data_IF_102353873388
#
_entry.id   IF_102353873388
#
_cell.length_a   1.000
_cell.length_b   1.000
_cell.length_c   1.000
_cell.angle_alpha   90.00
_cell.angle_beta   90.00
_cell.angle_gamma   90.00
#
_symmetry.space_group_name_H-M   'P 1'
#
loop_
_entity.id
_entity.type
_entity.pdbx_description
1 polymer ?
#
# COMPACT_ATOMS: atom_id res chain seq x y z
N UNK A 1 43.39 8.50 -52.45
CA UNK A 1 43.44 10.38 -52.21
C UNK A 1 42.53 10.41 -51.13
N UNK A 2 43.18 11.53 -50.41
CA UNK A 2 42.72 12.14 -48.71
C UNK A 2 42.62 11.49 -47.68
N UNK A 3 43.00 11.97 -46.75
CA UNK A 3 43.99 11.91 -44.94
C UNK A 3 42.41 11.68 -44.67
N UNK A 4 41.91 11.10 -43.33
CA UNK A 4 41.30 11.49 -42.34
C UNK A 4 42.27 11.10 -41.15
N UNK A 5 42.65 12.83 -40.56
CA UNK A 5 43.40 12.42 -39.38
C UNK A 5 42.88 11.79 -38.18
N UNK A 6 43.30 11.28 -37.46
CA UNK A 6 42.98 10.93 -36.12
C UNK A 6 43.52 11.49 -34.93
N UNK A 7 42.57 12.40 -34.09
CA UNK A 7 43.33 13.24 -33.09
C UNK A 7 43.31 12.76 -32.03
N UNK A 8 44.42 12.26 -31.50
CA UNK A 8 44.39 11.54 -29.83
C UNK A 8 43.72 12.37 -29.09
N UNK A 9 43.25 12.95 -28.07
CA UNK A 9 43.50 13.40 -26.74
C UNK A 9 43.38 12.50 -25.38
N UNK A 10 44.73 12.74 -25.35
CA UNK A 10 45.74 12.67 -23.82
C UNK A 10 45.44 13.49 -22.68
N UNK A 11 44.54 12.60 -21.71
CA UNK A 11 44.49 13.44 -20.50
C UNK A 11 45.17 13.01 -19.42
N UNK A 12 46.22 13.90 -19.22
CA UNK A 12 47.24 13.97 -17.98
C UNK A 12 46.34 13.89 -16.75
N UNK A 13 46.90 12.67 -16.01
CA UNK A 13 45.83 13.11 -14.46
C UNK A 13 47.35 13.91 -13.65
N UNK A 14 46.98 14.83 -13.61
CA UNK A 14 47.94 15.60 -12.29
C UNK A 14 47.06 15.01 -10.89
N UNK A 15 47.69 14.74 -10.24
CA UNK A 15 47.99 14.12 -8.94
C UNK A 15 48.45 15.15 -8.06
N UNK A 16 47.85 16.58 -7.15
CA UNK A 16 48.30 16.97 -6.39
C UNK A 16 48.20 16.62 -4.95
N UNK A 17 49.22 16.03 -4.57
CA UNK A 17 49.46 15.89 -2.96
C UNK A 17 49.90 17.74 -2.38
N UNK A 18 48.32 17.60 -1.11
CA UNK A 18 48.75 18.50 0.27
C UNK A 18 49.04 17.83 1.16
N UNK A 19 50.13 18.24 1.10
CA UNK A 19 51.00 18.53 2.42
C UNK A 19 50.11 19.39 3.56
N UNK A 20 49.34 19.64 4.01
CA UNK A 20 48.81 20.03 5.24
C UNK A 20 49.83 20.37 6.54
N UNK A 21 50.66 21.14 6.42
CA UNK A 21 51.80 21.68 7.82
C UNK A 21 50.62 22.21 9.07
N UNK A 22 50.91 21.41 10.33
CA UNK A 22 49.78 21.98 10.92
C UNK A 22 50.85 22.98 11.71
N UNK A 23 50.27 24.53 11.78
CA UNK A 23 50.62 25.37 12.72
C UNK A 23 49.53 25.17 14.31
N UNK A 24 50.40 25.08 14.93
CA UNK A 24 50.03 25.01 16.46
C UNK A 24 49.62 26.59 16.62
N UNK A 25 48.49 27.25 17.10
CA UNK A 25 48.05 28.27 17.55
C UNK A 25 47.19 27.96 18.76
N UNK A 26 48.36 28.29 20.04
CA UNK A 26 47.88 28.41 21.62
C UNK A 26 46.55 29.00 21.38
N UNK A 27 45.68 28.63 21.60
CA UNK A 27 44.05 29.32 22.16
C UNK A 27 43.99 29.47 23.82
N UNK A 28 43.89 30.05 24.54
CA UNK A 28 43.46 29.61 25.84
C UNK A 28 42.38 28.59 26.52
N UNK A 29 42.54 27.46 27.48
CA UNK A 29 41.81 26.93 27.94
C UNK A 29 40.59 27.49 28.37
N UNK A 30 39.42 27.42 28.33
CA UNK A 30 38.29 27.68 28.88
C UNK A 30 38.12 27.02 29.83
N UNK A 31 37.36 27.09 31.07
CA UNK A 31 37.16 26.08 32.26
C UNK A 31 35.61 25.53 31.47
N UNK A 32 35.85 24.13 32.01
CA UNK A 32 34.83 23.02 31.71
C UNK A 32 33.69 23.81 31.55
N UNK A 33 32.53 23.76 30.56
CA UNK A 33 30.73 23.96 31.05
C UNK A 33 30.39 22.92 31.09
N UNK A 34 30.03 22.92 32.11
CA UNK A 34 29.15 21.86 32.91
C UNK A 34 28.03 21.38 31.38
N UNK A 35 28.00 19.93 32.35
CA UNK A 35 26.56 19.16 30.96
C UNK A 35 25.75 20.16 31.33
N UNK A 36 25.07 20.78 29.98
CA UNK A 36 23.36 21.13 30.24
C UNK A 36 22.55 19.52 30.58
N UNK A 37 22.18 20.01 31.41
CA UNK A 37 20.75 18.89 31.97
C UNK A 37 19.95 19.64 30.69
N UNK A 38 19.85 17.54 29.96
CA UNK A 38 19.06 17.75 29.09
C UNK A 38 17.60 18.09 29.84
N UNK A 39 17.11 18.37 29.56
CA UNK A 39 15.25 18.43 30.66
C UNK A 39 15.08 17.14 29.81
N UNK A 40 14.53 16.17 30.72
CA UNK A 40 14.05 15.22 30.42
C UNK A 40 12.70 15.62 30.21
N UNK A 41 11.66 15.43 28.88
CA UNK A 41 10.87 15.88 28.13
C UNK A 41 9.97 14.90 28.98
N UNK A 42 9.08 14.96 30.06
CA UNK A 42 8.09 14.19 30.49
C UNK A 42 7.27 14.00 29.13
N UNK A 43 7.66 12.76 28.87
CA UNK A 43 6.20 11.91 27.95
C UNK A 43 4.93 11.77 28.76
N UNK A 44 4.32 12.88 28.55
CA UNK A 44 3.21 12.23 28.20
C UNK A 44 2.29 11.04 27.85
N UNK A 45 2.59 10.53 28.95
CA UNK A 45 1.33 9.13 29.16
C UNK A 45 0.17 9.69 28.49
N UNK A 46 -0.21 9.57 27.21
CA UNK A 46 -1.91 9.93 26.42
C UNK A 46 -2.39 9.14 27.06
N UNK A 47 -3.18 9.30 27.97
CA UNK A 47 -4.03 8.18 29.03
C UNK A 47 -5.01 7.47 27.40
N UNK A 48 -5.32 6.68 26.98
CA UNK A 48 -6.21 5.88 26.09
C UNK A 48 -7.83 6.41 26.67
N UNK A 49 -8.27 7.31 26.05
CA UNK A 49 -9.96 7.39 26.31
C UNK A 49 -10.57 5.87 26.72
N UNK A 50 -11.81 6.31 27.36
CA UNK A 50 -12.47 4.81 27.75
C UNK A 50 -13.16 4.67 26.46
N UNK A 51 -13.32 3.55 26.38
CA UNK A 51 -14.16 2.58 24.87
C UNK A 51 -15.18 3.69 24.99
N UNK A 52 -16.25 3.63 25.66
CA UNK A 52 -17.57 4.83 25.57
C UNK A 52 -17.74 6.05 24.97
N UNK A 53 -16.59 6.39 25.50
CA UNK A 53 -16.25 7.93 24.88
C UNK A 53 -15.67 8.03 23.33
N UNK A 54 -15.47 6.91 23.20
CA UNK A 54 -14.86 6.92 21.57
C UNK A 54 -15.63 6.55 20.76
N UNK A 55 -16.84 5.36 20.89
CA UNK A 55 -17.53 4.59 20.46
C UNK A 55 -18.82 4.42 21.30
N UNK A 56 -19.54 5.91 20.96
CA UNK A 56 -20.38 6.14 22.04
C UNK A 56 -21.94 4.99 21.64
N UNK A 57 -22.94 5.16 22.36
CA UNK A 57 -23.64 4.46 22.04
C UNK A 57 -24.86 5.08 20.67
N UNK A 58 -24.79 5.95 19.75
CA UNK A 58 -24.75 6.51 18.74
C UNK A 58 -24.37 6.08 17.44
N UNK A 59 -23.37 5.13 18.05
CA UNK A 59 -22.28 4.77 16.51
C UNK A 59 -23.09 3.88 15.68
N UNK A 60 -22.96 3.91 14.48
CA UNK A 60 -23.31 2.74 13.54
C UNK A 60 -22.42 1.87 13.10
N UNK A 61 -22.56 0.59 14.06
CA UNK A 61 -21.71 0.19 13.90
C UNK A 61 -21.52 -1.42 13.20
N UNK A 62 -20.29 -1.86 12.00
CA UNK A 62 -20.81 -2.62 11.43
C UNK A 62 -19.70 -4.18 11.67
N UNK A 63 -20.08 -5.70 11.92
CA UNK A 63 -19.19 -6.40 12.14
C UNK A 63 -18.52 -7.03 10.83
N UNK A 64 -17.19 -7.18 10.97
CA UNK A 64 -16.14 -8.37 9.88
C UNK A 64 -15.06 -8.66 10.17
N UNK A 65 -14.02 -8.61 9.21
CA UNK A 65 -12.61 -8.48 9.28
C UNK A 65 -12.20 -8.04 10.37
N UNK A 66 -12.36 -6.33 10.37
CA UNK A 66 -12.27 -5.67 11.21
C UNK A 66 -14.15 -4.65 11.81
N UNK A 67 -14.09 -4.70 12.97
CA UNK A 67 -15.76 -3.75 13.32
C UNK A 67 -15.30 -2.52 12.77
N UNK A 68 -15.77 -2.02 12.03
CA UNK A 68 -16.37 -0.43 11.39
C UNK A 68 -17.68 0.22 12.45
N UNK A 69 -16.70 1.45 13.23
CA UNK A 69 -17.62 2.57 13.37
C UNK A 69 -18.21 3.75 13.22
N UNK A 70 -18.92 4.24 12.74
CA UNK A 70 -19.37 5.37 12.35
C UNK A 70 -19.96 6.47 13.50
N UNK A 71 -19.21 7.25 13.95
CA UNK A 71 -19.48 8.04 14.79
C UNK A 71 -19.92 9.87 15.05
N UNK A 72 -20.79 10.44 14.53
CA UNK A 72 -21.08 11.48 13.62
C UNK A 72 -20.10 11.48 12.50
N UNK A 73 -18.97 12.36 12.06
CA UNK A 73 -18.73 12.60 10.72
C UNK A 73 -16.96 11.46 11.21
N UNK A 74 -16.68 10.95 11.82
CA UNK A 74 -15.91 10.19 12.45
C UNK A 74 -15.85 8.50 12.20
N UNK A 75 -14.91 7.64 11.38
CA UNK A 75 -15.16 6.54 11.35
C UNK A 75 -13.94 5.99 11.45
N UNK A 76 -13.80 5.19 12.79
CA UNK A 76 -13.17 4.35 13.47
C UNK A 76 -13.24 2.46 12.86
N UNK A 77 -11.83 1.73 12.88
CA UNK A 77 -11.31 0.66 12.76
C UNK A 77 -11.31 0.51 14.04
N UNK A 78 -11.77 -1.12 14.46
CA UNK A 78 -11.69 -1.62 15.61
C UNK A 78 -10.89 -3.17 14.76
N UNK A 79 -9.48 -2.77 15.50
CA UNK A 79 -8.53 -3.83 14.64
C UNK A 79 -8.66 -4.89 15.82
N UNK A 80 -8.41 -6.65 15.34
CA UNK A 80 -8.65 -7.10 16.55
C UNK A 80 -6.94 -7.81 16.21
N UNK A 81 -6.50 -8.10 17.53
CA UNK A 81 -5.04 -8.03 17.77
C UNK A 81 -4.55 -9.50 16.66
N UNK A 82 -5.62 -10.25 16.45
CA UNK A 82 -5.03 -11.49 15.34
C UNK A 82 -4.98 -11.38 14.04
N UNK A 83 -5.39 -10.18 13.90
CA UNK A 83 -5.12 -9.89 12.46
C UNK A 83 -3.61 -9.18 11.74
N UNK A 84 -2.95 -8.38 13.40
CA UNK A 84 -2.00 -7.69 13.26
C UNK A 84 -0.55 -8.54 13.27
N UNK A 85 0.30 -8.19 11.48
CA UNK A 85 0.80 -9.10 10.70
C UNK A 85 0.22 -10.20 9.68
N UNK A 86 -0.72 -10.02 9.25
CA UNK A 86 -1.64 -10.77 7.81
C UNK A 86 -1.63 -9.50 7.04
N UNK A 87 -1.07 -11.02 5.73
CA UNK A 87 -1.09 -10.41 4.78
C UNK A 87 -2.33 -9.57 4.38
N UNK A 88 -3.02 -8.34 3.85
CA UNK A 88 -4.05 -7.85 3.34
C UNK A 88 -3.88 -7.50 2.33
N UNK A 89 -4.41 -7.31 1.01
CA UNK A 89 -4.27 -6.32 -0.23
C UNK A 89 -5.29 -5.26 -0.17
N UNK A 90 -4.24 -4.31 -0.71
CA UNK A 90 -5.01 -2.88 -0.48
C UNK A 90 -5.28 -2.73 -1.85
N UNK A 91 -6.60 -2.85 -2.70
CA UNK A 91 -6.96 -2.53 -4.12
C UNK A 91 -7.57 -0.96 -4.10
N UNK A 92 -7.26 0.16 -4.78
CA UNK A 92 -8.03 0.98 -5.40
C UNK A 92 -8.46 0.90 -6.49
N UNK A 93 -9.94 1.48 -6.72
CA UNK A 93 -11.20 1.52 -8.32
C UNK A 93 -11.46 2.46 -8.41
N UNK A 94 -11.47 2.74 -9.17
CA UNK A 94 -12.59 4.21 -9.66
C UNK A 94 -13.96 3.60 -9.58
N UNK A 95 -14.55 4.32 -9.11
CA UNK A 95 -16.04 4.07 -9.01
C UNK A 95 -16.86 4.99 -9.94
N UNK A 96 -16.43 6.43 -10.02
CA UNK A 96 -17.28 7.19 -11.05
C UNK A 96 -16.11 8.35 -11.56
N UNK A 97 -15.95 8.83 -12.00
CA UNK A 97 -15.16 9.89 -13.09
C UNK A 97 -16.01 10.83 -13.39
N UNK A 98 -15.46 12.25 -13.41
CA UNK A 98 -16.03 13.19 -14.13
C UNK A 98 -15.89 12.98 -15.79
N UNK A 99 -16.96 13.77 -16.24
CA UNK A 99 -16.86 14.18 -18.05
C UNK A 99 -15.93 15.01 -18.73
N UNK A 100 -14.81 14.22 -19.66
CA UNK A 100 -13.98 14.23 -20.07
C UNK A 100 -12.40 14.05 -19.13
N UNK A 101 -12.35 13.24 -18.11
CA UNK A 101 -11.67 12.80 -17.24
C UNK A 101 -11.55 11.22 -18.02
N UNK A 102 -10.47 11.11 -18.66
CA UNK A 102 -10.06 9.52 -19.04
C UNK A 102 -10.05 9.46 -20.18
N UNK A 103 -10.09 8.29 -20.74
CA UNK A 103 -10.04 7.72 -22.09
C UNK A 103 -9.24 6.60 -22.06
N UNK A 104 -9.49 5.46 -23.13
CA UNK A 104 -9.15 4.09 -23.44
C UNK A 104 -9.55 3.41 -22.07
N UNK A 105 -8.13 3.06 -21.35
CA UNK A 105 -8.47 2.17 -20.27
C UNK A 105 -8.82 3.05 -18.85
N UNK A 106 -8.87 4.64 -19.17
CA UNK A 106 -8.94 5.23 -17.97
C UNK A 106 -10.42 5.41 -17.65
N UNK A 107 -11.57 4.23 -16.90
CA UNK A 107 -12.79 4.33 -16.68
C UNK A 107 -12.81 4.08 -15.19
N UNK A 108 -14.57 4.03 -14.97
CA UNK A 108 -15.16 3.42 -13.99
C UNK A 108 -15.08 2.10 -13.68
N UNK A 109 -14.12 1.55 -13.13
CA UNK A 109 -14.43 -0.25 -12.36
C UNK A 109 -12.39 -0.25 -12.63
N UNK A 110 -11.92 0.62 -12.93
CA UNK A 110 -10.47 0.69 -13.37
C UNK A 110 -9.53 0.48 -11.89
N UNK A 111 -8.93 -0.23 -12.04
CA UNK A 111 -7.50 -0.21 -10.80
C UNK A 111 -6.58 0.27 -10.79
N UNK A 112 -6.67 1.36 -10.19
CA UNK A 112 -5.92 2.69 -10.05
C UNK A 112 -4.30 2.23 -9.58
N UNK A 113 -4.30 1.36 -8.30
CA UNK A 113 -3.19 0.95 -7.80
C UNK A 113 -3.55 -0.37 -6.93
N UNK A 114 -2.72 -1.81 -6.70
CA UNK A 114 -2.86 -2.82 -5.61
C UNK A 114 -1.60 -2.46 -4.98
N UNK A 115 -1.73 -3.15 -4.30
CA UNK A 115 -0.48 -3.18 -2.34
C UNK A 115 -0.89 -3.99 -1.40
N UNK A 116 0.18 -4.61 -1.36
CA UNK A 116 0.07 -5.69 -0.02
C UNK A 116 0.78 -5.06 1.33
N UNK A 117 0.01 -5.21 2.06
CA UNK A 117 -0.05 -4.17 3.54
C UNK A 117 -0.03 -5.14 4.57
N UNK A 118 0.20 -5.04 5.53
CA UNK A 118 0.28 -5.75 7.06
C UNK A 118 0.06 -3.98 8.08
N UNK A 119 -0.63 -4.65 8.97
CA UNK A 119 -1.15 -4.09 9.74
C UNK A 119 0.00 -4.38 11.43
N UNK A 120 0.54 -3.44 11.84
CA UNK A 120 1.60 -3.93 12.62
C UNK A 120 1.42 -2.65 14.00
N UNK A 121 1.24 -3.54 15.17
CA UNK A 121 1.24 -2.28 16.74
C UNK A 121 2.96 -1.91 16.77
N UNK A 122 2.79 -0.95 16.67
CA UNK A 122 4.31 -0.20 17.22
C UNK A 122 3.77 1.06 18.68
N UNK A 123 4.17 1.05 19.48
CA UNK A 123 4.44 1.44 20.48
C UNK A 123 2.81 1.51 21.22
N UNK A 124 2.08 2.49 21.39
CA UNK A 124 0.74 3.28 21.24
C UNK A 124 -0.22 3.82 19.61
N UNK A 125 0.61 3.06 18.75
CA UNK A 125 0.70 3.35 17.74
C UNK A 125 0.43 2.11 16.13
N UNK A 126 -0.82 2.03 15.38
CA UNK A 126 -1.10 1.13 14.81
C UNK A 126 -0.52 1.97 12.93
N UNK A 127 0.20 0.86 12.35
CA UNK A 127 1.74 1.09 11.42
C UNK A 127 0.28 0.35 10.03
N UNK A 128 0.38 0.77 9.22
CA UNK A 128 0.20 0.29 7.42
C UNK A 128 1.37 0.31 7.45
N UNK A 129 1.95 -0.97 7.11
CA UNK A 129 3.27 -1.18 6.24
C UNK A 129 2.95 -1.58 5.08
N UNK A 130 3.68 -1.50 3.85
CA UNK A 130 3.43 -1.81 2.65
C UNK A 130 4.87 -3.32 2.47
N UNK A 131 4.18 -4.21 2.22
CA UNK A 131 4.91 -5.28 2.11
C UNK A 131 5.21 -5.69 0.54
N UNK A 132 6.44 -6.49 0.57
CA UNK A 132 6.80 -7.20 -1.09
C UNK A 132 7.85 -8.04 -0.72
N UNK A 133 7.23 -9.01 -1.59
CA UNK A 133 7.57 -10.66 -1.62
C UNK A 133 8.97 -10.67 -2.92
N UNK A 134 9.43 -9.06 -3.25
CA UNK A 134 9.89 -9.55 -4.78
C UNK A 134 10.92 -10.58 -4.05
N UNK A 135 11.97 -9.87 -3.24
CA UNK A 135 13.33 -10.33 -2.72
C UNK A 135 12.39 -11.24 -1.28
N UNK A 136 13.36 -12.41 -1.49
CA UNK A 136 13.06 -13.26 -0.08
C UNK A 136 14.10 -14.26 0.06
N UNK A 137 13.94 -14.26 1.48
CA UNK A 137 15.19 -15.70 1.43
C UNK A 137 14.52 -16.94 2.65
N UNK A 138 14.80 -17.78 3.00
CA UNK A 138 14.57 -18.72 4.29
C UNK A 138 15.27 -18.14 5.72
N UNK A 139 14.81 -17.94 6.19
CA UNK A 139 14.67 -17.25 7.60
C UNK A 139 15.60 -18.03 8.29
N UNK A 140 15.88 -19.23 8.18
CA UNK A 140 16.94 -20.41 9.14
C UNK A 140 17.87 -19.56 8.32
N UNK A 141 18.62 -19.05 7.52
CA UNK A 141 19.91 -18.58 6.75
C UNK A 141 20.01 -17.30 7.13
N UNK A 142 21.42 -17.23 7.57
CA UNK A 142 22.33 -15.64 7.98
C UNK A 142 21.77 -14.50 6.91
N UNK A 143 21.59 -15.29 5.59
CA UNK A 143 21.56 -14.01 4.38
C UNK A 143 20.14 -14.04 4.61
N UNK A 144 18.64 -14.01 5.48
CA UNK A 144 17.48 -13.54 5.58
C UNK A 144 18.06 -12.08 6.59
N UNK A 145 18.89 -11.60 6.96
CA UNK A 145 19.30 -10.86 7.77
C UNK A 145 19.65 -9.36 7.33
N UNK A 146 20.25 -10.09 6.04
CA UNK A 146 21.00 -8.90 5.36
C UNK A 146 19.47 -8.41 3.76
N UNK A 147 18.95 -9.71 3.50
CA UNK A 147 17.99 -9.60 2.71
C UNK A 147 16.69 -8.70 3.31
N UNK A 148 16.12 -8.67 4.62
CA UNK A 148 15.18 -8.41 5.46
C UNK A 148 15.79 -6.42 5.69
N UNK A 149 16.89 -6.11 5.77
CA UNK A 149 17.93 -5.13 5.96
C UNK A 149 17.46 -4.27 4.89
N UNK A 150 17.69 -4.60 3.18
CA UNK A 150 18.25 -4.12 2.05
C UNK A 150 16.65 -3.94 1.67
N UNK A 151 14.99 -4.79 1.83
CA UNK A 151 13.66 -4.53 1.45
C UNK A 151 13.36 -4.21 2.65
N UNK A 152 13.51 -3.27 3.47
CA UNK A 152 13.15 -2.76 4.71
C UNK A 152 10.94 -1.86 4.06
N UNK A 153 10.16 -2.55 5.03
CA UNK A 153 8.93 -2.53 4.58
C UNK A 153 8.64 -0.75 4.69
N UNK A 154 8.16 0.13 4.24
CA UNK A 154 7.88 1.55 4.08
C UNK A 154 6.71 1.29 4.80
N UNK A 155 6.85 2.34 6.05
CA UNK A 155 5.47 2.57 6.72
C UNK A 155 4.33 3.72 5.90
N UNK A 156 3.18 3.65 4.87
CA UNK A 156 2.38 3.84 4.55
C UNK A 156 1.24 5.05 4.99
N UNK A 157 1.17 4.60 6.30
CA UNK A 157 0.59 5.41 7.67
C UNK A 157 0.29 4.94 8.77
N UNK A 158 0.66 5.99 9.93
CA UNK A 158 0.53 5.43 11.09
C UNK A 158 -0.81 5.93 11.78
N UNK A 159 -1.55 5.57 13.18
CA UNK A 159 -2.44 6.35 13.47
C UNK A 159 -2.13 6.10 14.90
N UNK A 160 -2.61 7.02 15.94
CA UNK A 160 -2.75 6.82 17.31
C UNK A 160 -4.11 5.73 17.84
N UNK A 161 -3.51 4.91 18.55
CA UNK A 161 -5.06 4.37 19.37
C UNK A 161 -5.56 5.11 20.31
N UNK A 162 -6.73 5.01 19.61
CA UNK A 162 -7.89 5.49 20.38
C UNK A 162 -7.96 5.26 21.92
N UNK A 163 -8.67 4.23 21.95
CA UNK A 163 -8.93 3.56 22.71
C UNK A 163 -8.73 1.79 22.90
N UNK A 164 -8.94 1.15 23.75
CA UNK A 164 -8.94 -0.38 23.45
C UNK A 164 -10.45 -1.23 23.70
N UNK A 165 -11.12 -2.17 23.09
CA UNK A 165 -12.07 -3.38 23.02
C UNK A 165 -12.16 -3.18 24.81
N UNK A 166 -13.50 -3.29 24.98
CA UNK A 166 -13.84 -3.33 26.59
C UNK A 166 -13.07 -5.04 27.30
N UNK A 167 -12.66 -5.95 26.19
CA UNK A 167 -12.06 -7.02 26.52
C UNK A 167 -10.33 -6.92 26.17
N UNK A 168 -10.03 -5.78 26.02
CA UNK A 168 -8.24 -5.67 25.44
C UNK A 168 -7.89 -6.37 24.35
N UNK A 169 -9.02 -6.76 24.03
CA UNK A 169 -8.25 -7.88 22.29
C UNK A 169 -8.39 -6.60 21.11
N UNK A 170 -8.90 -5.74 21.13
CA UNK A 170 -8.97 -4.76 19.99
C UNK A 170 -8.63 -3.57 20.04
N UNK A 171 -7.88 -3.02 18.88
CA UNK A 171 -7.02 -1.59 18.88
C UNK A 171 -8.40 -0.97 18.22
N UNK A 172 -8.64 0.33 18.61
CA UNK A 172 -9.62 1.01 18.44
C UNK A 172 -8.75 2.59 17.53
N UNK A 173 -8.67 2.94 16.34
CA UNK A 173 -8.38 3.80 15.54
C UNK A 173 -9.10 4.70 14.65
N UNK A 174 -8.79 5.93 14.67
CA UNK A 174 -9.51 6.66 13.61
C UNK A 174 -8.84 6.89 12.16
N UNK A 175 -9.50 6.58 11.63
CA UNK A 175 -9.23 6.29 9.76
C UNK A 175 -9.91 7.29 9.11
N UNK A 176 -10.83 8.19 9.77
CA UNK A 176 -10.71 9.61 8.96
C UNK A 176 -10.19 10.19 7.99
N UNK A 177 -9.37 10.85 8.37
CA UNK A 177 -8.03 11.59 8.10
C UNK A 177 -7.11 10.69 6.65
N UNK A 178 -7.41 9.13 7.10
CA UNK A 178 -6.78 8.59 6.23
C UNK A 178 -7.38 8.74 5.32
N UNK A 179 -8.72 7.48 4.82
CA UNK A 179 -9.65 8.08 4.19
C UNK A 179 -10.04 9.06 3.29
N UNK A 180 -10.04 10.36 3.63
CA UNK A 180 -10.16 11.83 3.23
C UNK A 180 -8.76 12.34 3.17
N UNK A 181 -7.42 11.59 2.87
CA UNK A 181 -6.56 13.00 2.24
C UNK A 181 -5.77 11.96 1.26
N UNK A 182 -5.09 12.86 0.67
CA UNK A 182 -4.55 12.76 -0.82
C UNK A 182 -3.37 11.68 -0.61
N UNK A 183 -3.28 10.38 -0.24
CA UNK A 183 -2.04 9.04 -0.07
C UNK A 183 -2.15 8.81 -1.99
N UNK A 184 -0.80 8.55 -2.22
CA UNK A 184 -0.94 8.09 -3.42
C UNK A 184 -1.24 7.02 -3.76
N UNK A 185 -1.41 6.01 -2.87
CA UNK A 185 -1.58 4.74 -2.79
C UNK A 185 -2.78 4.22 -3.10
N UNK A 186 -3.87 5.82 -2.68
CA UNK A 186 -5.06 5.22 -2.55
C UNK A 186 -5.67 6.75 -4.19
N UNK A 187 -4.90 6.93 -4.48
CA UNK A 187 -5.48 8.31 -5.33
C UNK A 187 -6.05 7.51 -6.85
N UNK A 188 -7.18 8.46 -7.13
CA UNK A 188 -7.20 7.85 -8.87
C UNK A 188 -6.82 8.73 -9.82
N UNK A 189 -5.61 9.79 -9.59
CA UNK A 189 -5.13 10.57 -10.32
C UNK A 189 -3.43 10.32 -10.27
N UNK A 190 -2.97 9.23 -11.21
CA UNK A 190 -1.25 8.90 -11.24
C UNK A 190 -0.67 10.27 -11.66
N UNK A 191 0.73 10.66 -11.70
CA UNK A 191 1.67 11.66 -12.02
C UNK A 191 1.28 12.49 -13.18
N UNK A 192 1.20 11.67 -14.15
CA UNK A 192 0.94 11.93 -15.51
C UNK A 192 -0.72 13.32 -15.89
N UNK A 193 -2.01 12.61 -15.21
CA UNK A 193 -2.80 13.37 -14.95
C UNK A 193 -2.67 14.28 -14.48
N UNK A 194 -2.63 14.55 -13.03
CA UNK A 194 -2.05 15.57 -12.56
C UNK A 194 -1.20 16.51 -12.90
N UNK A 195 -0.07 16.08 -13.73
CA UNK A 195 0.44 17.28 -14.97
C UNK A 195 -0.43 17.68 -16.16
N UNK A 196 -1.12 16.88 -16.45
CA UNK A 196 -1.91 17.50 -18.14
C UNK A 196 -2.87 18.24 -17.32
N UNK A 197 -3.84 18.09 -16.70
CA UNK A 197 -4.74 18.86 -15.77
C UNK A 197 -4.64 19.84 -14.94
N UNK A 198 -2.84 20.22 -14.64
CA UNK A 198 -2.36 21.09 -13.49
C UNK A 198 -2.97 20.60 -12.19
N UNK A 199 -3.13 19.96 -11.65
CA UNK A 199 -3.91 20.06 -10.04
C UNK A 199 -2.82 20.19 -9.60
N UNK A 200 -3.24 21.22 -8.30
CA UNK A 200 -2.39 21.62 -7.32
C UNK A 200 -2.71 20.88 -5.98
N UNK A 201 -3.50 20.32 -5.62
CA UNK A 201 -3.77 19.58 -4.41
C UNK A 201 -5.54 19.54 -4.11
N UNK A 202 -5.49 17.80 -3.30
CA UNK A 202 -6.64 17.84 -2.71
C UNK A 202 -7.32 18.93 -2.18
N UNK A 203 -8.73 19.28 -2.18
CA UNK A 203 -9.40 20.20 -1.80
C UNK A 203 -10.25 18.95 -0.06
N UNK A 204 -9.80 19.47 0.95
CA UNK A 204 -10.33 18.87 2.23
C UNK A 204 -11.67 18.88 2.39
N UNK A 205 -12.49 20.31 2.01
CA UNK A 205 -13.70 20.61 2.09
C UNK A 205 -14.80 19.93 0.99
N UNK A 206 -13.99 19.71 0.17
CA UNK A 206 -14.96 18.52 -0.82
C UNK A 206 -14.16 17.56 -0.88
N UNK A 207 -13.96 16.78 0.24
CA UNK A 207 -13.32 15.80 -0.18
C UNK A 207 -13.77 14.72 1.57
N UNK A 208 -14.60 13.45 0.91
CA UNK A 208 -15.43 13.20 2.15
C UNK A 208 -15.27 11.29 2.07
N UNK A 209 -15.78 10.78 3.17
CA UNK A 209 -15.40 9.32 2.81
C UNK A 209 -17.52 9.42 2.67
N UNK A 210 -17.95 8.37 1.73
CA UNK A 210 -19.40 8.53 1.48
C UNK A 210 -19.64 7.27 1.88
N UNK A 211 -19.31 5.90 2.29
CA UNK A 211 -19.37 5.27 2.83
C UNK A 211 -18.36 3.71 2.78
N UNK A 212 -18.46 3.22 4.33
CA UNK A 212 -17.46 2.21 4.94
C UNK A 212 -18.42 1.04 5.16
N UNK A 213 -18.06 -0.05 4.78
CA UNK A 213 -18.50 -1.31 4.91
C UNK A 213 -17.77 -2.28 5.16
N UNK A 214 -17.88 -3.67 6.20
CA UNK A 214 -16.81 -4.51 6.40
C UNK A 214 -17.39 -6.15 6.43
N UNK A 215 -17.37 -6.86 6.10
CA UNK A 215 -17.26 -7.83 5.84
C UNK A 215 -16.72 -8.88 6.08
N UNK A 216 -16.67 -10.43 6.25
CA UNK A 216 -15.92 -11.16 6.57
C UNK A 216 -14.57 -11.60 6.36
N UNK A 217 -14.50 -10.92 4.91
CA UNK A 217 -13.01 -11.23 4.45
C UNK A 217 -12.67 -9.80 3.77
N UNK A 218 -13.23 -8.83 4.14
CA UNK A 218 -12.83 -7.80 3.35
C UNK A 218 -13.27 -6.03 3.98
N UNK A 219 -12.92 -5.02 3.77
CA UNK A 219 -13.25 -3.76 4.19
C UNK A 219 -13.34 -2.91 2.47
N UNK A 220 -14.28 -2.48 2.53
CA UNK A 220 -15.02 -1.25 1.39
C UNK A 220 -14.96 -0.13 1.73
N UNK A 221 -14.46 0.61 1.23
CA UNK A 221 -14.45 1.97 1.73
C UNK A 221 -14.59 3.10 0.36
N UNK A 222 -15.86 3.60 -0.01
CA UNK A 222 -16.12 4.66 -1.06
C UNK A 222 -16.19 5.99 -0.37
N UNK A 223 -15.41 6.84 -1.16
CA UNK A 223 -14.45 8.03 -0.79
C UNK A 223 -14.48 9.10 -1.70
N UNK A 224 -15.25 10.41 -1.76
CA UNK A 224 -14.97 11.39 -2.85
C UNK A 224 -13.57 12.50 -2.74
N UNK A 225 -13.21 12.11 -3.87
CA UNK A 225 -11.98 13.41 -3.94
C UNK A 225 -12.67 14.14 -4.41
N UNK A 226 -12.01 15.65 -3.97
CA UNK A 226 -12.08 16.79 -5.71
C UNK A 226 -10.60 17.65 -5.12
N UNK A 227 -10.33 17.76 -6.39
CA UNK A 227 -8.73 17.99 -6.44
C UNK A 227 -8.54 19.09 -7.28
N UNK A 228 -8.20 20.30 -7.01
CA UNK A 228 -8.18 21.83 -7.09
C UNK A 228 -7.24 21.90 -8.73
N UNK A 229 -7.70 22.55 -9.96
CA UNK A 229 -6.87 21.93 -10.92
C UNK A 229 -7.30 23.30 -11.84
N UNK A 230 -5.88 23.76 -12.28
CA UNK A 230 -6.29 25.21 -13.44
C UNK A 230 -6.41 24.63 -14.96
N UNK A 231 -6.56 23.25 -15.23
CA UNK A 231 -7.14 22.77 -16.24
C UNK A 231 -7.88 21.58 -16.18
N UNK A 232 -8.98 22.00 -15.59
CA UNK A 232 -9.49 20.50 -15.16
C UNK A 232 -10.51 20.02 -16.26
N UNK A 233 -10.80 18.99 -16.31
CA UNK A 233 -11.22 18.16 -17.43
C UNK A 233 -12.32 18.09 -18.00
N UNK A 234 -13.68 18.50 -17.39
CA UNK A 234 -15.17 18.96 -17.58
C UNK A 234 -14.88 20.28 -18.03
N UNK A 235 -15.73 20.60 -19.19
CA UNK A 235 -16.20 22.15 -19.36
C UNK A 235 -16.87 22.76 -18.22
N UNK A 236 -17.35 22.24 -17.01
CA UNK A 236 -17.79 22.73 -15.86
C UNK A 236 -17.07 23.91 -15.33
N UNK A 237 -17.15 24.80 -15.05
CA UNK A 237 -16.14 26.15 -14.82
C UNK A 237 -15.94 26.04 -13.49
N UNK A 238 -15.49 25.20 -12.36
CA UNK A 238 -15.36 24.33 -11.34
C UNK A 238 -14.12 24.62 -10.74
N UNK A 239 -13.10 24.89 -11.67
CA UNK A 239 -11.48 24.74 -11.33
C UNK A 239 -11.48 23.46 -10.85
N UNK A 240 -11.88 22.43 -10.63
CA UNK A 240 -11.75 21.39 -9.87
C UNK A 240 -12.27 19.79 -10.71
N UNK A 241 -11.51 19.17 -10.36
CA UNK A 241 -11.79 17.52 -10.63
C UNK A 241 -12.15 16.49 -9.83
N UNK A 242 -13.49 16.07 -9.60
CA UNK A 242 -14.41 14.89 -8.48
C UNK A 242 -14.22 14.03 -9.38
N UNK A 243 -13.52 12.92 -8.00
CA UNK A 243 -13.19 11.39 -8.76
C UNK A 243 -14.08 10.66 -7.18
N UNK A 244 -15.27 9.62 -7.66
CA UNK A 244 -15.44 8.66 -6.05
C UNK A 244 -14.13 7.07 -6.71
N UNK A 245 -13.66 6.92 -5.82
CA UNK A 245 -12.77 5.89 -5.29
C UNK A 245 -13.47 4.92 -4.43
N UNK A 246 -13.20 3.53 -5.06
CA UNK A 246 -13.73 2.69 -3.74
C UNK A 246 -12.26 1.73 -3.62
N UNK A 247 -11.84 1.55 -2.36
CA UNK A 247 -10.85 1.41 -1.48
C UNK A 247 -11.23 -0.25 -1.18
N UNK A 248 -10.69 -1.62 -1.55
CA UNK A 248 -10.70 -2.68 -1.28
C UNK A 248 -9.53 -3.12 -0.42
N UNK A 249 -10.14 -3.59 0.78
CA UNK A 249 -9.17 -4.16 1.54
C UNK A 249 -9.08 -5.35 1.98
N UNK A 250 -8.45 -6.66 1.50
CA UNK A 250 -8.66 -7.94 1.34
C UNK A 250 -7.99 -8.93 2.33
N UNK A 251 -8.76 -9.66 3.04
CA UNK A 251 -7.65 -10.43 4.26
C UNK A 251 -6.94 -11.62 2.90
N UNK A 252 -6.33 -11.79 2.81
CA UNK A 252 -5.01 -12.81 2.10
C UNK A 252 -5.67 -14.35 2.69
N UNK A 253 -5.45 -15.27 2.14
CA UNK A 253 -5.44 -16.49 2.97
C UNK A 253 -3.82 -16.58 3.19
N UNK A 254 -4.25 -17.26 4.95
CA UNK A 254 -2.82 -17.58 5.64
C UNK A 254 -2.02 -18.95 4.94
N UNK A 255 -2.24 -19.53 3.81
CA UNK A 255 -1.99 -20.41 2.90
C UNK A 255 -2.00 -20.18 1.63
N UNK A 256 -0.83 -19.52 0.80
CA UNK A 256 -1.37 -19.05 -0.12
C UNK A 256 -1.08 -20.10 -1.00
N UNK A 257 -1.89 -20.52 -2.44
CA UNK A 257 -1.66 -21.22 -3.54
C UNK A 257 -0.23 -21.79 -3.65
N UNK A 258 -0.23 -22.93 -3.92
CA UNK A 258 1.00 -23.40 -4.64
C UNK A 258 1.78 -22.74 -6.06
N UNK A 259 2.38 -22.01 -5.67
CA UNK A 259 3.14 -21.38 -7.28
C UNK A 259 3.58 -22.42 -8.38
N UNK A 260 3.34 -21.77 -10.07
CA UNK A 260 3.61 -22.73 -10.94
C UNK A 260 5.10 -21.87 -11.55
N UNK A 261 6.00 -22.41 -11.92
CA UNK A 261 7.07 -21.76 -12.47
C UNK A 261 6.32 -21.54 -14.00
N UNK A 262 6.66 -20.07 -14.75
CA UNK A 262 7.04 -19.85 -15.92
C UNK A 262 7.65 -20.57 -17.08
N UNK A 263 6.83 -21.33 -17.70
CA UNK A 263 7.24 -22.11 -19.45
C UNK A 263 7.52 -21.13 -20.33
N UNK A 264 8.82 -21.03 -21.09
CA UNK A 264 8.32 -19.92 -21.71
C UNK A 264 7.42 -20.35 -23.27
N UNK A 265 7.40 -21.95 -23.70
CA UNK A 265 6.63 -22.13 -24.45
C UNK A 265 4.83 -21.86 -24.00
N UNK A 266 4.92 -21.37 -22.78
CA UNK A 266 3.05 -20.74 -23.18
C UNK A 266 3.39 -19.63 -22.35
N UNK A 267 2.59 -18.56 -23.53
CA UNK A 267 2.50 -17.03 -22.74
C UNK A 267 1.68 -16.98 -21.48
N UNK A 268 2.32 -16.18 -20.74
CA UNK A 268 1.25 -15.98 -19.21
C UNK A 268 1.67 -14.84 -19.09
N UNK A 269 1.05 -14.47 -17.81
CA UNK A 269 1.16 -12.71 -17.35
C UNK A 269 2.19 -13.35 -16.31
N UNK A 270 3.16 -12.95 -15.56
CA UNK A 270 4.31 -13.13 -14.91
C UNK A 270 4.44 -12.47 -13.31
N UNK A 271 4.83 -12.84 -12.49
CA UNK A 271 5.44 -12.16 -11.26
C UNK A 271 6.77 -12.94 -10.85
N UNK A 272 7.50 -11.90 -11.23
CA UNK A 272 9.43 -12.69 -10.82
C UNK A 272 9.55 -12.23 -9.30
N UNK A 273 10.70 -13.41 -8.55
CA UNK A 273 10.91 -12.92 -7.38
C UNK A 273 12.75 -13.47 -7.08
N UNK A 274 12.97 -13.19 -6.45
CA UNK A 274 14.65 -13.03 -5.85
C UNK A 274 14.44 -14.30 -5.05
N UNK A 275 15.17 -15.25 -4.95
CA UNK A 275 15.18 -15.87 -3.76
C UNK A 275 16.82 -15.71 -3.53
N UNK A 276 17.46 -15.98 -2.21
CA UNK A 276 18.78 -15.76 -1.65
C UNK A 276 18.45 -16.75 -1.17
N UNK A 277 17.98 -17.94 -0.65
CA UNK A 277 18.16 -19.02 0.02
C UNK A 277 18.39 -20.19 -0.66
N UNK A 278 19.15 -20.40 -2.06
CA UNK A 278 20.28 -21.10 -2.63
C UNK A 278 21.61 -20.62 -1.91
N UNK A 279 22.59 -21.78 -1.95
CA UNK A 279 24.32 -21.98 -1.87
C UNK A 279 25.04 -20.92 -3.06
N UNK A 280 24.21 -20.90 -4.02
CA UNK A 280 24.78 -20.23 -5.25
C UNK A 280 25.49 -18.57 -5.30
N UNK A 281 26.55 -18.08 -5.98
CA UNK A 281 26.86 -17.45 -6.29
C UNK A 281 25.92 -15.59 -6.26
N UNK A 282 24.60 -16.09 -6.70
CA UNK A 282 23.55 -15.05 -7.36
C UNK A 282 22.81 -15.93 -6.99
N UNK A 283 21.96 -14.88 -6.61
CA UNK A 283 20.14 -14.97 -6.21
C UNK A 283 19.72 -15.86 -7.20
N UNK A 284 18.55 -16.41 -7.37
CA UNK A 284 17.96 -17.14 -8.26
C UNK A 284 16.62 -16.36 -8.10
N UNK A 285 16.61 -16.11 -9.79
CA UNK A 285 15.28 -15.35 -10.43
C UNK A 285 14.13 -16.71 -10.67
N UNK A 286 13.07 -16.76 -9.85
CA UNK A 286 11.66 -17.37 -10.09
C UNK A 286 11.07 -16.47 -11.16
N UNK A 287 10.48 -17.28 -11.78
CA UNK A 287 9.51 -16.78 -12.32
C UNK A 287 8.06 -17.23 -12.01
N UNK A 288 6.94 -16.61 -11.46
CA UNK A 288 5.50 -17.75 -11.73
C UNK A 288 4.84 -17.12 -12.26
N UNK A 289 3.83 -17.80 -12.94
CA UNK A 289 2.55 -17.72 -13.36
C UNK A 289 1.76 -16.77 -12.89
N UNK A 290 0.83 -16.05 -12.62
CA UNK A 290 -0.54 -15.78 -12.70
C UNK A 290 -1.73 -16.34 -12.72
N UNK A 291 -2.39 -17.30 -11.97
CA UNK A 291 -3.11 -18.07 -12.46
C UNK A 291 -4.58 -17.92 -11.33
N UNK A 292 -5.65 -18.85 -11.24
CA UNK A 292 -6.56 -18.66 -10.61
C UNK A 292 -6.47 -20.16 -9.24
N UNK A 293 -6.74 -19.79 -8.05
CA UNK A 293 -6.69 -20.87 -7.26
C UNK A 293 -7.98 -21.57 -7.28
N UNK A 294 -7.48 -22.41 -8.19
CA UNK A 294 -8.55 -24.15 -8.58
C UNK A 294 -7.85 -25.17 -7.74
N UNK A 295 -8.45 -25.09 -6.21
CA UNK A 295 -7.96 -26.45 -5.82
C UNK A 295 -9.31 -27.17 -5.87
N UNK A 296 -9.01 -28.95 -6.44
CA UNK A 296 -9.62 -29.65 -6.71
C UNK A 296 -11.16 -29.83 -5.09
N UNK A 297 -12.28 -29.98 -5.02
CA UNK A 297 -13.34 -30.25 -4.19
C UNK A 297 -12.81 -31.61 -3.75
N UNK A 298 -12.25 -32.78 -4.32
CA UNK A 298 -12.24 -33.80 -4.21
C UNK A 298 -11.08 -34.56 -5.12
N UNK A 299 -9.96 -34.23 -4.13
CA UNK A 299 -8.48 -34.54 -4.74
C UNK A 299 -8.08 -36.10 -5.71
N UNK A 300 -8.53 -36.89 -4.64
CA UNK A 300 -8.21 -38.55 -5.15
C UNK A 300 -9.49 -38.74 -6.75
N UNK A 301 -10.35 -38.00 -6.73
CA UNK A 301 -10.58 -37.93 -8.22
C UNK A 301 -10.52 -37.13 -9.31
N UNK A 302 -9.47 -36.30 -8.65
CA UNK A 302 -8.74 -35.56 -9.61
C UNK A 302 -7.86 -36.41 -9.90
N UNK A 303 -6.61 -36.98 -8.71
CA UNK A 303 -5.92 -37.70 -9.06
C UNK A 303 -5.71 -39.20 -9.99
N UNK A 304 -7.60 -39.50 -10.09
CA UNK A 304 -7.87 -40.39 -11.01
C UNK A 304 -8.18 -39.93 -12.16
N UNK A 305 -8.00 -38.27 -13.04
CA UNK A 305 -8.10 -38.17 -13.73
C UNK A 305 -9.60 -37.28 -14.41
N UNK A 306 -10.60 -37.51 -13.16
CA UNK A 306 -11.71 -37.19 -13.17
C UNK A 306 -11.89 -35.87 -13.15
N UNK A 307 -12.93 -35.56 -14.02
CA UNK A 307 -13.58 -33.48 -13.70
C UNK A 307 -14.33 -33.66 -12.27
N UNK A 308 -13.63 -32.90 -11.86
CA UNK A 308 -13.89 -32.55 -10.46
C UNK A 308 -14.05 -30.58 -10.04
N UNK A 309 -15.26 -30.40 -9.49
CA UNK A 309 -15.35 -28.50 -9.23
C UNK A 309 -14.70 -28.54 -8.16
N UNK A 310 -14.31 -27.20 -8.44
CA UNK A 310 -12.98 -26.69 -7.37
C UNK A 310 -13.63 -26.40 -6.06
N UNK A 311 -13.20 -26.28 -4.85
CA UNK A 311 -13.49 -25.79 -4.16
C UNK A 311 -13.79 -24.48 -3.83
N UNK A 312 -13.32 -23.50 -4.52
CA UNK A 312 -14.35 -22.00 -5.16
C UNK A 312 -14.24 -21.63 -6.08
N UNK A 313 -15.48 -21.60 -6.55
CA UNK A 313 -15.66 -21.54 -8.33
C UNK A 313 -15.20 -20.04 -8.70
N UNK A 314 -14.93 -19.61 -10.20
CA UNK A 314 -14.70 -18.30 -10.73
C UNK A 314 -16.34 -17.66 -11.05
N UNK A 315 -16.42 -16.96 -9.94
CA UNK A 315 -17.60 -15.79 -10.21
C UNK A 315 -17.60 -15.04 -11.11
N UNK A 316 -18.38 -14.52 -12.39
CA UNK A 316 -18.43 -13.34 -12.83
C UNK A 316 -19.88 -13.01 -12.42
N UNK A 317 -19.97 -11.58 -12.15
CA UNK A 317 -20.58 -10.60 -12.18
C UNK A 317 -21.12 -9.66 -13.25
N UNK A 318 -22.55 -9.92 -14.03
CA UNK A 318 -22.71 -8.80 -14.94
C UNK A 318 -23.25 -7.70 -14.55
N UNK A 319 -22.72 -6.76 -14.74
CA UNK A 319 -22.70 -5.17 -14.53
C UNK A 319 -24.66 -4.88 -14.81
N UNK A 320 -25.42 -4.47 -13.82
CA UNK A 320 -26.57 -4.11 -14.19
C UNK A 320 -26.62 -3.39 -15.68
N UNK A 321 -26.15 -2.31 -15.75
CA UNK A 321 -26.41 -1.54 -17.11
C UNK A 321 -26.00 -2.58 -18.56
N UNK A 322 -25.63 -3.89 -18.09
CA UNK A 322 -25.51 -4.91 -19.42
C UNK A 322 -26.57 -4.79 -20.40
N UNK A 323 -26.63 -4.56 -21.38
CA UNK A 323 -28.40 -4.82 -22.37
C UNK A 323 -28.61 -5.92 -22.04
N UNK A 324 -29.64 -6.17 -21.69
CA UNK A 324 -30.72 -7.63 -21.84
C UNK A 324 -30.10 -8.95 -23.02
N UNK A 325 -30.08 -8.03 -24.21
CA UNK A 325 -29.88 -8.80 -25.33
C UNK A 325 -28.42 -9.72 -25.11
N UNK A 326 -27.19 -9.04 -24.47
CA UNK A 326 -26.17 -9.09 -24.08
C UNK A 326 -26.28 -10.33 -22.46
N UNK A 327 -27.11 -10.25 -22.03
CA UNK A 327 -27.07 -11.27 -21.03
C UNK A 327 -27.12 -12.96 -21.05
N UNK A 328 -27.42 -12.99 -22.26
CA UNK A 328 -27.85 -14.59 -22.34
C UNK A 328 -26.78 -15.41 -23.05
N UNK A 329 -25.31 -14.02 -23.32
CA UNK A 329 -24.26 -14.81 -23.78
C UNK A 329 -23.19 -14.79 -22.62
#
# INVERSE_FOLDING_TARGET
>A
MKNVKRLFWIISFLSANYLSVAQSSKTPVKDPVKPAEVAAEKKVEKKSKDYDQVITKEAKSQKGVFSTHKVGDKYYFEIPKKYLGKDMLLVSRISKIPNGLGGGYFNAGTSTNEQLIVWEKFQEKILIKVKSYAAVANDSLPISISVKANNYEPTMYAFDIETYSKDSLNMVIDVTKFYSSDIPAMSGLNASLREAYKVKGLDPSRSFIHSVKSFPLNIEVVQDFTYSASKPSSTANTESISIQMNQSMILLPEKPMKPRLFDQRVGWFTQKQYDYSSEELKSDQKTFIRKWRLEPKDMEAYKRGELVEPIKQIVYYLDPATPEKLRKH
#
